data_IF_807319085477
#
_entry.id   IF_807319085477
#
_cell.length_a   1.000
_cell.length_b   1.000
_cell.length_c   1.000
_cell.angle_alpha   90.00
_cell.angle_beta   90.00
_cell.angle_gamma   90.00
#
_symmetry.space_group_name_H-M   'P 1'
#
loop_
_entity.id
_entity.type
_entity.pdbx_description
1 polymer ?
#
# COMPACT_ATOMS: atom_id res chain seq x y z
N UNK A 1 -11.97 -15.24 35.24
CA UNK A 1 -11.56 -14.14 34.32
C UNK A 1 -12.04 -14.86 32.75
N UNK A 2 -12.73 -14.28 32.15
CA UNK A 2 -13.37 -14.65 30.99
C UNK A 2 -12.92 -14.54 29.79
N UNK A 3 -12.38 -15.17 29.00
CA UNK A 3 -12.01 -15.38 27.64
C UNK A 3 -12.55 -15.35 26.70
N UNK A 4 -13.02 -14.02 25.90
CA UNK A 4 -13.89 -13.91 24.55
C UNK A 4 -13.26 -15.17 23.54
N UNK A 5 -13.80 -16.00 23.34
CA UNK A 5 -13.67 -16.74 22.24
C UNK A 5 -15.03 -16.40 20.84
N UNK A 6 -14.41 -15.91 20.18
CA UNK A 6 -15.58 -15.92 18.56
C UNK A 6 -15.21 -14.28 17.94
N UNK A 7 -14.23 -13.30 19.17
CA UNK A 7 -14.13 -12.33 18.63
C UNK A 7 -13.24 -11.92 17.04
N UNK A 8 -12.84 -10.90 16.39
CA UNK A 8 -12.18 -10.75 15.24
C UNK A 8 -10.84 -11.06 15.98
N UNK A 9 -10.08 -11.83 14.64
CA UNK A 9 -8.93 -12.77 15.18
C UNK A 9 -7.79 -11.22 15.78
N UNK A 10 -6.54 -11.51 16.47
CA UNK A 10 -6.38 -10.36 16.84
C UNK A 10 -4.80 -9.93 15.29
N UNK A 11 -4.87 -10.78 13.98
CA UNK A 11 -4.21 -10.42 12.79
C UNK A 11 -5.04 -10.19 11.99
N UNK A 12 -6.38 -9.79 12.32
CA UNK A 12 -7.71 -9.39 11.23
C UNK A 12 -7.64 -7.85 11.81
N UNK A 13 -7.61 -7.40 12.95
CA UNK A 13 -7.51 -5.86 13.13
C UNK A 13 -7.14 -5.15 12.29
N UNK A 14 -6.84 -3.75 12.09
CA UNK A 14 -6.70 -3.17 10.65
C UNK A 14 -5.70 -2.45 11.33
N UNK A 15 -5.11 -1.93 12.15
CA UNK A 15 -3.72 -1.15 12.70
C UNK A 15 -2.66 -2.76 12.65
N UNK A 16 -3.44 -3.80 13.26
CA UNK A 16 -2.03 -4.99 12.77
C UNK A 16 -1.68 -5.54 11.85
N UNK A 17 -2.72 -5.44 10.76
CA UNK A 17 -2.76 -5.54 9.51
C UNK A 17 -1.90 -4.61 8.90
N UNK A 18 -1.96 -3.12 9.43
CA UNK A 18 -1.38 -1.81 8.36
C UNK A 18 -0.18 -2.37 8.98
N UNK A 19 0.47 -2.19 10.23
CA UNK A 19 2.13 -2.90 10.60
C UNK A 19 2.43 -3.79 10.33
N UNK A 20 2.30 -4.90 9.67
CA UNK A 20 2.39 -5.74 8.78
C UNK A 20 2.62 -5.31 7.84
N UNK A 21 2.12 -4.91 7.25
CA UNK A 21 1.82 -4.16 5.60
C UNK A 21 3.59 -3.34 5.56
N UNK A 22 3.72 -2.70 6.47
CA UNK A 22 4.71 -1.72 6.29
C UNK A 22 6.38 -2.48 7.31
N UNK A 23 5.89 -3.61 7.99
CA UNK A 23 7.42 -4.54 7.96
C UNK A 23 7.61 -5.18 7.07
N UNK A 24 6.51 -5.71 5.90
CA UNK A 24 7.04 -6.43 4.65
C UNK A 24 6.85 -5.66 3.67
N UNK A 25 6.93 -3.99 3.72
CA UNK A 25 7.35 -3.53 2.25
C UNK A 25 9.04 -3.29 2.52
N UNK A 26 9.38 -3.08 4.27
CA UNK A 26 10.46 -2.78 4.72
C UNK A 26 11.35 -4.04 3.87
N UNK A 27 10.65 -5.24 4.41
CA UNK A 27 11.60 -6.57 3.91
C UNK A 27 11.54 -6.66 2.69
N UNK A 28 10.22 -6.70 1.80
CA UNK A 28 10.35 -6.58 0.49
C UNK A 28 9.74 -5.37 -0.32
N UNK A 29 10.46 -4.24 -0.75
CA UNK A 29 10.02 -3.11 -1.00
C UNK A 29 9.25 -3.33 -2.92
N UNK A 30 9.15 -4.32 -3.04
CA UNK A 30 8.78 -4.60 -4.29
C UNK A 30 7.33 -5.37 -4.18
N UNK A 31 7.08 -5.36 -3.50
CA UNK A 31 5.56 -5.82 -3.14
C UNK A 31 4.44 -4.74 -2.95
N UNK A 32 3.55 -5.02 -4.37
CA UNK A 32 2.96 -3.87 -4.81
C UNK A 32 1.54 -3.48 -3.42
N UNK A 33 1.00 -5.47 -2.98
CA UNK A 33 0.14 -5.34 -2.41
C UNK A 33 0.09 -4.70 -1.09
N UNK A 34 0.81 -4.89 -0.04
CA UNK A 34 1.20 -3.71 1.19
C UNK A 34 1.54 -2.70 0.85
N UNK A 35 2.36 -2.59 -0.39
CA UNK A 35 2.69 -0.97 0.13
C UNK A 35 1.27 -0.23 -0.56
N UNK A 36 -0.09 -0.72 -1.10
CA UNK A 36 -0.72 0.03 -1.76
C UNK A 36 -1.60 -0.01 -0.60
N UNK A 37 -1.69 -0.88 0.12
CA UNK A 37 -2.42 -0.81 1.46
C UNK A 37 -1.75 0.46 2.46
N UNK A 38 -0.97 0.28 2.56
CA UNK A 38 -0.58 1.43 3.44
C UNK A 38 0.25 2.74 3.14
N UNK A 39 -0.43 3.26 1.51
CA UNK A 39 0.45 4.41 0.48
C UNK A 39 -0.62 5.30 1.06
N UNK A 40 -1.37 5.43 1.58
CA UNK A 40 -2.01 6.95 2.55
C UNK A 40 -2.52 6.64 3.80
N UNK A 41 -1.33 5.84 4.40
CA UNK A 41 -2.20 5.62 6.04
C UNK A 41 -0.58 5.63 6.84
N UNK A 42 -0.43 6.94 7.66
CA UNK A 42 -1.24 7.86 8.00
C UNK A 42 -1.76 8.58 6.95
N UNK A 43 -2.96 9.45 6.83
CA UNK A 43 -2.85 9.99 5.70
C UNK A 43 -2.07 10.93 5.49
N UNK A 44 -1.67 11.40 4.08
CA UNK A 44 -0.73 11.64 3.30
C UNK A 44 -1.45 12.77 2.38
N UNK A 45 -2.77 12.65 1.95
CA UNK A 45 -3.16 13.43 1.07
C UNK A 45 -3.09 12.93 -0.43
N UNK A 46 -2.91 12.02 -0.56
CA UNK A 46 -2.60 10.63 -1.57
C UNK A 46 -4.37 10.20 -1.98
N UNK A 47 -4.68 10.91 -2.98
CA UNK A 47 -6.40 10.24 -3.60
C UNK A 47 -5.98 9.06 -4.48
N UNK A 48 -7.00 8.36 -4.79
CA UNK A 48 -7.35 7.85 -5.80
C UNK A 48 -7.01 8.04 -7.20
N UNK A 49 -6.48 8.96 -7.27
CA UNK A 49 -6.95 9.66 -8.33
C UNK A 49 -4.98 9.70 -8.84
N UNK A 50 -4.58 10.10 -7.72
CA UNK A 50 -2.96 9.79 -7.74
C UNK A 50 -2.46 8.42 -8.22
N UNK A 51 -3.50 7.57 -7.39
CA UNK A 51 -2.47 5.89 -7.07
C UNK A 51 -3.43 5.53 -8.37
N UNK A 52 -4.06 6.14 -9.38
CA UNK A 52 -4.39 5.59 -10.45
C UNK A 52 -3.69 6.02 -11.95
N UNK A 53 -3.25 7.25 -11.21
CA UNK A 53 -1.65 8.14 -12.39
C UNK A 53 -0.58 7.33 -12.34
N UNK A 54 -0.63 6.40 -11.09
CA UNK A 54 0.95 6.05 -11.15
C UNK A 54 0.75 4.48 -11.46
N UNK A 55 -0.14 4.14 -11.33
CA UNK A 55 -0.90 2.40 -11.99
C UNK A 55 -0.76 2.72 -13.25
N UNK A 56 -1.05 3.63 -14.51
CA UNK A 56 -0.93 3.78 -15.16
C UNK A 56 0.49 3.66 -16.18
N UNK A 57 1.46 4.59 -15.29
CA UNK A 57 2.57 4.89 -15.83
C UNK A 57 3.42 2.98 -15.41
N UNK A 58 3.00 2.70 -14.56
CA UNK A 58 3.44 1.36 -13.90
C UNK A 58 3.09 -0.13 -15.56
N UNK A 59 1.69 0.62 -16.33
CA UNK A 59 1.29 -0.46 -17.08
C UNK A 59 1.92 -0.13 -18.42
N UNK A 60 2.23 0.97 -18.57
CA UNK A 60 2.46 1.48 -19.72
C UNK A 60 4.48 0.97 -19.77
N UNK A 61 4.65 1.66 -18.65
CA UNK A 61 6.16 1.04 -19.03
C UNK A 61 6.38 -0.13 -18.42
N UNK A 62 5.94 -0.58 -18.21
CA UNK A 62 5.79 -2.61 -17.84
C UNK A 62 6.70 -2.77 -16.72
N UNK A 63 6.70 -1.97 -15.54
CA UNK A 63 7.22 -1.63 -14.71
C UNK A 63 6.47 -1.83 -12.95
N UNK A 64 7.10 -2.18 -12.08
CA UNK A 64 6.49 -2.64 -10.95
C UNK A 64 5.59 -1.05 -10.67
N UNK A 65 4.78 -1.29 -9.86
CA UNK A 65 4.05 -0.19 -8.89
C UNK A 65 4.92 0.54 -8.10
N UNK A 66 5.73 -0.26 -7.50
CA UNK A 66 7.18 1.06 -6.73
C UNK A 66 8.04 1.37 -7.23
N UNK A 67 8.23 0.49 -8.54
CA UNK A 67 9.42 1.62 -9.75
C UNK A 67 8.50 2.42 -10.30
N UNK A 68 7.20 2.36 -10.27
CA UNK A 68 6.44 3.81 -11.05
C UNK A 68 6.42 4.69 -10.04
N UNK A 69 6.27 4.45 -8.56
CA UNK A 69 6.45 5.41 -7.43
C UNK A 69 7.85 6.05 -7.87
N UNK A 70 8.79 5.85 -7.53
CA UNK A 70 9.91 6.14 -8.00
C UNK A 70 10.04 7.30 -8.60
N UNK A 71 9.68 7.10 -10.22
CA UNK A 71 9.45 7.73 -11.40
C UNK A 71 8.00 8.66 -11.10
N UNK A 72 7.21 8.95 -9.99
CA UNK A 72 6.01 9.87 -9.91
C UNK A 72 6.42 11.16 -10.89
N UNK A 73 7.14 12.00 -11.14
CA UNK A 73 7.29 12.98 -12.01
C UNK A 73 6.92 12.67 -13.53
N UNK A 74 6.98 11.49 -13.56
CA UNK A 74 6.51 11.24 -15.44
C UNK A 74 5.16 10.74 -15.66
N UNK A 75 4.47 11.07 -14.31
CA UNK A 75 3.43 10.60 -14.01
C UNK A 75 2.45 11.51 -14.28
N UNK A 76 2.93 12.78 -13.92
CA UNK A 76 2.32 14.01 -14.13
C UNK A 76 2.00 14.24 -15.30
N UNK A 77 0.77 14.89 -15.91
CA UNK A 77 0.28 15.13 -16.85
C UNK A 77 -0.40 14.13 -17.77
N UNK A 78 -0.35 12.79 -17.54
CA UNK A 78 -1.45 11.81 -17.83
C UNK A 78 -3.14 12.09 -17.57
#
# INVERSE_FOLDING_TARGET
PYKVVGGVRFYERREVRDVLAYLRVLANPEDSVPLRRILNVPKRGIGERSEAMIDALSQRERITFPQALKRVDEAYGM
#
